data_IF_655097984128
#
_entry.id   IF_655097984128
#
_cell.length_a   1.000
_cell.length_b   1.000
_cell.length_c   1.000
_cell.angle_alpha   90.00
_cell.angle_beta   90.00
_cell.angle_gamma   90.00
#
_symmetry.space_group_name_H-M   'P 1'
#
loop_
_entity.id
_entity.type
_entity.pdbx_description
1 polymer ?
#
# COMPACT_ATOMS: atom_id res chain seq x y z
N UNK A 1 37.39 0.15 -35.04
CA UNK A 1 35.95 -0.03 -35.82
C UNK A 1 35.21 -1.12 -35.75
N UNK A 2 35.72 -2.05 -35.37
CA UNK A 2 34.32 -3.27 -35.36
C UNK A 2 34.14 -2.90 -33.91
N UNK A 3 34.40 -2.44 -32.59
CA UNK A 3 33.60 -2.52 -31.60
C UNK A 3 32.48 -1.59 -31.44
N UNK A 4 32.28 -0.81 -32.09
CA UNK A 4 31.31 0.11 -32.03
C UNK A 4 29.65 -0.10 -32.42
N UNK A 5 29.74 -1.54 -33.33
CA UNK A 5 28.96 -1.88 -33.98
C UNK A 5 28.28 -3.08 -32.48
N UNK A 6 28.62 -3.52 -31.87
CA UNK A 6 28.46 -4.50 -30.66
C UNK A 6 28.15 -3.03 -29.01
N UNK A 7 28.88 -2.49 -29.15
CA UNK A 7 28.34 -1.19 -28.06
C UNK A 7 26.89 -1.17 -28.60
N UNK A 8 26.36 -0.38 -29.98
CA UNK A 8 25.80 0.25 -30.65
C UNK A 8 24.36 -0.82 -30.03
N UNK A 9 24.28 -2.39 -30.59
CA UNK A 9 23.36 -3.65 -30.46
C UNK A 9 23.19 -3.58 -28.88
N UNK A 10 24.24 -3.30 -27.55
CA UNK A 10 23.74 -3.54 -26.36
C UNK A 10 23.32 -2.91 -25.97
N UNK A 11 23.58 -1.21 -26.31
CA UNK A 11 22.40 -0.26 -25.79
C UNK A 11 21.26 0.06 -26.34
N UNK A 12 21.08 -0.44 -27.71
CA UNK A 12 19.45 -0.97 -28.65
C UNK A 12 18.88 -2.43 -27.72
N UNK A 13 19.29 -3.27 -27.34
CA UNK A 13 19.42 -4.41 -26.68
C UNK A 13 18.84 -3.65 -25.40
N UNK A 14 19.56 -2.63 -24.32
CA UNK A 14 18.82 -2.23 -23.31
C UNK A 14 17.75 -1.52 -23.38
N UNK A 15 17.61 -0.66 -24.70
CA UNK A 15 16.42 0.43 -24.55
C UNK A 15 15.52 -0.36 -25.11
N UNK A 16 15.48 -1.98 -25.87
CA UNK A 16 14.44 -2.75 -26.08
C UNK A 16 13.80 -3.76 -25.09
N UNK A 17 14.92 -3.90 -23.98
CA UNK A 17 14.28 -4.46 -22.59
C UNK A 17 13.29 -2.64 -21.94
N UNK A 18 13.11 -2.40 -22.49
CA UNK A 18 11.79 -1.62 -21.93
C UNK A 18 10.52 -1.80 -22.07
N UNK A 19 10.07 -2.86 -22.27
CA UNK A 19 9.17 -3.77 -22.44
C UNK A 19 8.22 -4.15 -20.93
N UNK A 20 7.15 -3.38 -20.82
CA UNK A 20 6.74 -3.27 -19.29
C UNK A 20 5.94 -4.29 -19.38
N UNK A 21 5.32 -4.66 -17.87
CA UNK A 21 4.47 -5.90 -16.97
C UNK A 21 3.77 -6.94 -17.86
N UNK A 22 4.54 -8.32 -16.95
CA UNK A 22 3.41 -9.60 -17.69
C UNK A 22 3.06 -9.99 -16.38
N UNK A 23 2.56 -9.52 -15.24
CA UNK A 23 1.31 -9.06 -14.48
C UNK A 23 -0.08 -9.61 -15.24
N UNK A 24 -0.79 -10.72 -15.16
CA UNK A 24 -2.07 -10.51 -16.13
C UNK A 24 -2.65 -8.96 -16.93
N UNK A 25 -2.89 -9.15 -17.89
CA UNK A 25 -3.25 -7.80 -18.48
C UNK A 25 -4.26 -7.34 -17.58
N UNK A 26 -3.88 -5.87 -17.10
CA UNK A 26 -5.09 -5.11 -15.93
C UNK A 26 -4.95 -5.37 -14.46
N UNK A 27 -4.27 -6.32 -13.92
CA UNK A 27 -4.68 -6.56 -12.86
C UNK A 27 -2.92 -5.91 -12.30
N UNK A 28 -3.01 -4.77 -10.88
CA UNK A 28 -1.92 -4.44 -9.77
C UNK A 28 -1.18 -6.29 -8.69
N UNK A 29 0.22 -5.89 -8.93
CA UNK A 29 0.56 -6.36 -8.32
C UNK A 29 0.00 -6.92 -6.77
N UNK A 30 -0.30 -6.07 -6.27
CA UNK A 30 -1.05 -6.00 -4.93
C UNK A 30 -2.42 -6.19 -4.30
N UNK A 31 -2.83 -6.80 -5.93
CA UNK A 31 -4.75 -7.20 -5.96
C UNK A 31 -4.34 -8.67 -5.08
N UNK A 32 -3.49 -9.18 -5.20
CA UNK A 32 -3.43 -10.42 -4.30
C UNK A 32 -2.60 -10.44 -2.59
N UNK A 33 -2.67 -9.76 -2.23
CA UNK A 33 -2.72 -9.26 -0.76
C UNK A 33 -4.05 -8.60 -0.49
N UNK A 34 -4.10 -9.07 0.82
CA UNK A 34 -5.25 -8.92 1.68
C UNK A 34 -5.96 -9.77 2.16
N UNK A 35 -5.19 -10.99 2.86
CA UNK A 35 -6.13 -12.09 3.57
C UNK A 35 -6.48 -11.32 4.81
N UNK A 36 -8.08 -11.83 5.24
CA UNK A 36 -8.20 -11.35 6.97
C UNK A 36 -7.18 -11.17 7.76
N UNK A 37 -7.34 -9.86 7.95
CA UNK A 37 -6.01 -9.27 9.10
C UNK A 37 -5.07 -8.65 8.87
N UNK A 38 -4.70 -9.36 7.44
CA UNK A 38 -3.62 -8.47 7.01
C UNK A 38 -4.07 -6.48 6.35
N UNK A 39 -2.92 -6.13 6.67
CA UNK A 39 -3.09 -4.43 6.33
C UNK A 39 -2.45 -3.89 5.40
N UNK A 40 -3.34 -3.93 3.97
CA UNK A 40 -2.46 -3.68 2.76
C UNK A 40 -2.67 -1.96 2.47
N UNK A 41 -0.86 -1.28 2.38
CA UNK A 41 -0.50 -0.44 1.82
C UNK A 41 -0.15 -0.18 0.40
N UNK A 42 -0.24 1.01 -0.59
CA UNK A 42 0.04 0.74 -1.31
C UNK A 42 0.48 2.40 -1.70
N UNK A 43 1.60 2.52 -2.23
CA UNK A 43 2.22 3.89 -2.28
C UNK A 43 2.77 4.38 -3.82
N UNK A 44 2.23 5.61 -4.36
CA UNK A 44 3.32 6.23 -5.45
C UNK A 44 4.84 6.86 -5.09
N UNK A 45 5.38 6.51 -5.43
CA UNK A 45 6.92 7.17 -5.28
C UNK A 45 7.04 7.72 -6.44
N UNK A 46 6.47 7.46 -7.28
CA UNK A 46 7.06 8.28 -8.94
C UNK A 46 7.21 10.23 -8.46
N UNK A 47 6.30 10.42 -7.76
CA UNK A 47 6.92 12.23 -6.89
C UNK A 47 7.01 12.21 -5.50
N UNK A 48 8.00 11.67 -4.88
CA UNK A 48 7.78 11.53 -3.36
C UNK A 48 7.93 13.24 -3.21
N UNK A 49 7.78 14.25 -3.60
CA UNK A 49 6.99 15.52 -2.90
C UNK A 49 5.92 15.90 -3.15
N UNK A 50 5.06 14.89 -3.71
CA UNK A 50 3.70 14.66 -3.74
C UNK A 50 2.94 13.90 -2.54
N UNK A 51 3.85 13.29 -1.68
CA UNK A 51 3.82 12.67 -1.04
C UNK A 51 3.95 13.58 0.22
N UNK A 52 2.93 13.20 1.31
CA UNK A 52 2.96 14.42 2.26
C UNK A 52 3.91 13.83 3.32
N UNK A 53 4.82 13.66 2.66
CA UNK A 53 5.94 13.26 3.51
C UNK A 53 7.38 14.05 3.36
N UNK A 54 8.33 13.58 4.09
CA UNK A 54 9.62 14.10 4.53
C UNK A 54 10.61 13.26 4.45
N UNK A 55 11.46 12.76 3.16
CA UNK A 55 12.24 12.01 2.88
C UNK A 55 13.46 12.49 3.23
N UNK A 56 14.40 12.21 4.09
CA UNK A 56 15.75 12.58 4.22
C UNK A 56 16.44 12.87 2.67
N UNK A 57 17.19 13.43 2.06
CA UNK A 57 17.80 13.78 1.13
C UNK A 57 18.94 12.41 0.95
N UNK A 58 19.07 11.86 0.16
CA UNK A 58 20.06 10.26 0.49
C UNK A 58 20.46 9.11 -0.64
N UNK A 59 21.26 8.55 -0.36
CA UNK A 59 21.22 7.08 -1.29
C UNK A 59 19.73 6.39 -1.72
N UNK A 60 18.82 6.93 -0.37
CA UNK A 60 17.43 6.02 -0.90
C UNK A 60 16.69 7.04 -1.39
N UNK A 61 16.84 8.30 -1.97
CA UNK A 61 16.17 9.02 -2.67
C UNK A 61 16.44 8.72 -4.28
N UNK A 62 17.56 8.18 -4.15
CA UNK A 62 17.98 7.61 -5.68
C UNK A 62 17.29 5.99 -6.18
N UNK A 63 17.17 5.99 -5.25
CA UNK A 63 16.54 3.85 -5.43
C UNK A 63 14.95 4.89 -5.75
N UNK A 64 14.88 4.82 -4.70
CA UNK A 64 13.27 5.34 -5.00
C UNK A 64 12.76 6.19 -6.27
N UNK A 65 13.31 6.73 -6.72
CA UNK A 65 13.75 7.46 -8.16
C UNK A 65 13.47 6.37 -8.96
N UNK A 66 14.03 5.10 -9.19
CA UNK A 66 13.71 3.68 -9.89
C UNK A 66 12.36 3.27 -9.71
N UNK A 67 12.09 3.64 -8.30
CA UNK A 67 10.55 2.67 -8.05
C UNK A 67 9.49 3.73 -8.33
N UNK A 68 8.07 3.04 -8.68
CA UNK A 68 7.41 3.51 -9.67
C UNK A 68 5.82 3.67 -8.03
N UNK A 69 5.81 1.99 -7.67
CA UNK A 69 4.87 2.15 -6.45
C UNK A 69 5.85 0.83 -5.95
N UNK A 70 5.43 1.55 -4.39
CA UNK A 70 5.67 0.44 -2.87
C UNK A 70 4.18 -0.42 -2.61
N UNK A 71 4.00 -1.65 -2.46
CA UNK A 71 3.06 -1.88 -2.19
C UNK A 71 3.35 -3.46 -0.98
N UNK A 72 3.46 -3.16 0.08
CA UNK A 72 3.35 -3.75 1.62
C UNK A 72 2.09 -4.19 2.18
N UNK A 73 1.83 -5.40 2.40
CA UNK A 73 1.00 -6.27 3.53
C UNK A 73 1.57 -6.33 4.62
N UNK A 74 1.16 -6.31 5.78
CA UNK A 74 1.60 -6.20 7.11
C UNK A 74 0.54 -6.92 7.96
N UNK A 75 0.81 -8.12 8.43
CA UNK A 75 0.57 -9.26 9.53
C UNK A 75 0.92 -9.63 10.60
N UNK A 76 -0.18 -9.65 11.88
CA UNK A 76 0.70 -10.04 12.62
C UNK A 76 0.75 -11.68 12.83
N UNK A 77 2.17 -11.78 13.10
CA UNK A 77 2.81 -13.29 12.85
C UNK A 77 2.47 -14.62 14.53
N UNK A 78 2.18 -13.77 14.85
CA UNK A 78 0.89 -14.16 16.89
C UNK A 78 -0.47 -14.55 16.44
N UNK A 79 -1.04 -14.01 15.56
CA UNK A 79 -2.58 -13.83 15.16
C UNK A 79 -3.05 -13.25 16.46
N UNK A 80 -2.47 -12.83 17.38
CA UNK A 80 -3.33 -12.57 18.55
C UNK A 80 -4.72 -11.75 18.47
N UNK A 81 -5.44 -12.49 19.37
CA UNK A 81 -6.70 -11.81 19.98
C UNK A 81 -7.17 -10.03 19.96
N UNK A 82 -7.00 -9.38 19.12
CA UNK A 82 -6.89 -7.97 18.82
C UNK A 82 -8.69 -7.71 19.72
N UNK A 83 -9.03 -7.22 21.04
CA UNK A 83 -9.70 -6.06 21.11
C UNK A 83 -10.23 -5.42 20.28
N UNK A 84 -11.29 -5.31 19.95
CA UNK A 84 -11.95 -4.01 19.15
C UNK A 84 -12.01 -2.59 19.56
N UNK A 85 -12.31 -2.59 21.30
CA UNK A 85 -11.91 -1.45 21.95
C UNK A 85 -10.42 -1.17 21.96
N UNK A 86 -9.44 -1.77 21.05
CA UNK A 86 -8.02 -0.91 21.28
C UNK A 86 -7.62 -0.36 19.63
N UNK A 87 -6.72 0.82 19.61
CA UNK A 87 -6.30 0.85 18.57
C UNK A 87 -5.41 -0.34 18.10
N UNK A 88 -5.40 -0.41 16.68
CA UNK A 88 -4.77 -1.17 15.91
C UNK A 88 -2.80 -0.85 16.00
N UNK A 89 -2.36 -2.08 17.16
CA UNK A 89 -0.94 -0.99 17.12
C UNK A 89 -0.03 -2.75 16.09
N UNK A 90 0.63 -1.62 15.01
CA UNK A 90 1.04 -2.12 13.96
C UNK A 90 2.55 -2.79 14.53
N UNK A 91 3.08 -2.64 15.50
CA UNK A 91 4.64 -2.26 16.18
C UNK A 91 5.28 -3.43 15.86
N UNK A 92 4.24 -4.72 15.80
CA UNK A 92 5.23 -6.54 15.90
C UNK A 92 4.73 -7.05 14.90
N UNK A 93 4.05 -6.35 14.01
CA UNK A 93 3.34 -6.76 12.80
C UNK A 93 4.80 -7.19 11.56
N UNK A 94 4.76 -8.56 10.98
CA UNK A 94 5.94 -8.92 9.92
C UNK A 94 5.02 -8.62 8.61
N UNK A 95 6.12 -8.13 7.94
CA UNK A 95 6.16 -7.73 6.08
C UNK A 95 5.75 -8.32 5.17
N UNK A 96 5.28 -8.28 3.95
CA UNK A 96 5.76 -8.38 2.65
C UNK A 96 5.43 -8.38 1.86
N UNK A 97 6.13 -7.84 0.35
CA UNK A 97 5.25 -6.96 -0.28
C UNK A 97 6.21 -6.71 -1.69
N UNK A 98 5.96 -5.70 -2.10
CA UNK A 98 6.90 -5.73 -3.52
C UNK A 98 7.07 -4.08 -3.84
N UNK A 99 8.36 -3.95 -4.45
CA UNK A 99 8.76 -2.88 -5.33
C UNK A 99 8.39 -3.16 -7.26
N UNK A 100 7.90 -2.20 -7.36
CA UNK A 100 7.49 -1.93 -8.70
C UNK A 100 7.95 -0.06 -9.22
N UNK A 101 8.83 -0.98 -10.54
CA UNK A 101 9.43 0.27 -11.34
C UNK A 101 10.23 -0.07 -12.54
N UNK A 102 11.45 0.42 -12.53
CA UNK A 102 12.46 0.37 -13.51
C UNK A 102 13.63 -0.73 -13.15
N UNK A 103 12.90 -1.37 -12.35
CA UNK A 103 13.80 -2.86 -11.64
C UNK A 103 14.73 -3.98 -12.56
N UNK A 104 16.02 -3.57 -13.44
CA UNK A 104 16.22 -4.75 -14.06
C UNK A 104 16.72 -6.15 -13.38
N UNK A 105 16.32 -7.29 -13.44
CA UNK A 105 16.20 -8.31 -12.04
C UNK A 105 17.51 -8.54 -12.30
N UNK A 106 18.33 -8.99 -13.52
CA UNK A 106 19.90 -9.42 -13.38
C UNK A 106 20.48 -8.38 -12.93
N UNK A 107 20.59 -7.26 -13.37
CA UNK A 107 21.03 -6.44 -12.52
C UNK A 107 20.92 -6.45 -10.77
N UNK A 108 19.74 -6.52 -10.57
CA UNK A 108 19.53 -6.05 -9.16
C UNK A 108 20.00 -7.77 -8.39
N UNK A 109 19.39 -8.48 -8.77
CA UNK A 109 20.42 -10.12 -8.24
C UNK A 109 21.43 -10.15 -8.20
N UNK A 110 22.24 -9.73 -9.71
CA UNK A 110 23.60 -9.48 -9.63
C UNK A 110 24.05 -8.77 -8.24
N UNK A 111 23.73 -7.83 -8.11
CA UNK A 111 24.00 -6.27 -7.40
C UNK A 111 23.69 -7.45 -5.75
N UNK A 112 23.09 -7.90 -5.55
CA UNK A 112 22.34 -8.27 -4.18
C UNK A 112 23.63 -9.46 -4.33
N UNK A 113 24.02 -10.12 -5.00
CA UNK A 113 24.97 -11.72 -4.78
C UNK A 113 26.40 -11.43 -4.83
N UNK A 114 27.05 -10.00 -4.98
CA UNK A 114 27.87 -9.60 -5.10
C UNK A 114 28.50 -8.63 -3.69
N UNK A 115 26.91 -8.07 -2.92
CA UNK A 115 26.78 -7.48 -1.88
C UNK A 115 27.49 -8.63 -0.49
N UNK A 116 28.29 -7.76 0.22
CA UNK A 116 28.83 -9.22 1.52
C UNK A 116 27.31 -9.07 2.81
N UNK A 117 26.51 -7.95 2.62
CA UNK A 117 25.46 -7.83 3.96
C UNK A 117 24.76 -8.79 2.95
N UNK A 118 24.67 -9.14 2.08
CA UNK A 118 23.11 -10.27 1.77
C UNK A 118 24.46 -11.75 1.69
N UNK A 119 23.18 -12.80 2.17
CA UNK A 119 23.09 -14.12 1.88
C UNK A 119 22.29 -14.59 1.55
N UNK A 120 22.74 -15.28 0.10
CA UNK A 120 22.16 -16.16 -0.85
C UNK A 120 21.24 -17.19 -0.11
N UNK A 121 20.16 -17.24 -0.05
CA UNK A 121 19.73 -18.39 0.43
C UNK A 121 18.46 -19.20 -0.83
N UNK A 122 18.98 -20.65 -0.76
CA UNK A 122 18.37 -21.39 -1.70
C UNK A 122 17.12 -22.53 -0.85
N UNK A 123 15.96 -22.28 -1.12
CA UNK A 123 14.99 -23.01 -0.60
C UNK A 123 14.10 -23.91 -1.95
N UNK A 124 14.57 -25.34 -2.59
CA UNK A 124 14.11 -25.80 -3.13
C UNK A 124 14.64 -25.18 -4.38
N UNK A 125 13.68 -24.64 -5.25
CA UNK A 125 13.94 -24.10 -6.91
C UNK A 125 13.93 -22.63 -6.47
N UNK A 126 13.41 -22.01 -5.23
CA UNK A 126 13.38 -20.68 -4.87
C UNK A 126 14.68 -20.23 -4.68
N UNK A 127 15.33 -18.86 -4.52
CA UNK A 127 16.10 -18.47 -4.47
C UNK A 127 15.86 -16.81 -4.16
N UNK A 128 16.44 -16.03 -2.93
CA UNK A 128 16.20 -15.14 -2.41
C UNK A 128 17.28 -14.72 -2.01
N UNK A 129 17.89 -13.32 -1.28
CA UNK A 129 18.98 -12.82 -0.74
C UNK A 129 18.76 -12.27 1.20
N UNK A 130 19.05 -12.53 1.64
CA UNK A 130 18.82 -12.41 3.19
C UNK A 130 19.85 -11.32 3.69
N UNK A 131 19.69 -10.43 4.18
CA UNK A 131 20.20 -9.59 4.82
C UNK A 131 20.16 -9.46 6.51
N UNK A 132 20.63 -10.27 7.30
CA UNK A 132 20.87 -10.14 8.85
C UNK A 132 20.22 -8.76 9.48
N UNK A 133 21.18 -7.89 9.04
CA UNK A 133 20.97 -6.01 9.77
C UNK A 133 19.57 -5.63 9.40
N UNK A 134 19.06 -5.84 8.37
CA UNK A 134 17.40 -5.30 8.11
C UNK A 134 16.77 -6.47 8.38
N UNK A 135 16.82 -7.40 8.54
CA UNK A 135 15.79 -8.63 8.92
C UNK A 135 15.13 -8.76 7.76
N UNK A 136 15.55 -8.52 6.39
CA UNK A 136 14.97 -8.32 5.17
C UNK A 136 15.16 -9.57 4.20
N UNK A 137 14.58 -10.31 3.34
CA UNK A 137 14.81 -11.29 2.20
C UNK A 137 13.81 -10.15 0.71
N UNK A 138 15.00 -10.70 -0.03
CA UNK A 138 14.68 -9.86 -1.30
C UNK A 138 14.85 -10.64 -2.51
N UNK A 139 14.42 -10.34 -3.63
CA UNK A 139 14.75 -11.01 -4.69
C UNK A 139 13.78 -10.54 -5.91
N UNK A 140 14.51 -10.01 -6.99
CA UNK A 140 13.82 -9.88 -8.02
C UNK A 140 13.33 -10.43 -9.17
N UNK A 141 11.90 -11.14 -8.76
CA UNK A 141 11.22 -12.09 -9.44
C UNK A 141 11.39 -11.96 -11.01
N UNK A 142 10.90 -10.97 -11.49
CA UNK A 142 11.12 -10.78 -13.30
C UNK A 142 11.55 -9.01 -13.17
N UNK A 143 11.40 -8.91 -14.13
CA UNK A 143 11.62 -7.17 -14.61
C UNK A 143 10.69 -6.54 -13.89
N UNK A 144 11.35 -5.56 -13.62
CA UNK A 144 9.85 -4.26 -12.77
C UNK A 144 9.70 -4.97 -11.59
N UNK A 145 10.21 -6.05 -10.91
CA UNK A 145 9.39 -6.74 -9.54
C UNK A 145 10.25 -6.99 -8.38
N UNK A 146 10.32 -6.29 -7.64
CA UNK A 146 10.83 -6.40 -6.71
C UNK A 146 10.61 -7.01 -5.47
N UNK A 147 10.31 -8.13 -5.01
CA UNK A 147 9.78 -8.82 -4.00
C UNK A 147 10.24 -8.65 -2.71
N UNK A 148 9.97 -8.45 -1.40
CA UNK A 148 10.72 -8.51 -0.35
C UNK A 148 9.46 -9.09 1.09
N UNK A 149 10.45 -9.38 2.25
CA UNK A 149 9.58 -9.82 3.21
C UNK A 149 10.38 -9.53 4.51
N UNK A 150 9.95 -9.20 5.51
CA UNK A 150 10.52 -9.82 6.53
C UNK A 150 11.24 -10.79 7.57
N UNK A 151 10.05 -11.88 7.31
CA UNK A 151 10.29 -13.00 7.36
C UNK A 151 9.46 -14.35 6.38
N UNK A 152 9.36 -15.51 6.36
CA UNK A 152 8.61 -16.30 5.94
C UNK A 152 9.03 -15.67 3.91
N UNK A 153 9.80 -15.29 3.60
CA UNK A 153 10.11 -15.31 1.99
C UNK A 153 9.31 -15.99 1.07
N UNK A 154 9.16 -17.37 1.27
CA UNK A 154 8.94 -18.33 0.69
C UNK A 154 7.27 -18.30 0.57
N UNK A 155 6.62 -17.96 1.45
CA UNK A 155 4.97 -17.93 2.01
C UNK A 155 4.29 -17.08 0.93
N UNK A 156 5.46 -15.70 1.53
CA UNK A 156 5.04 -14.29 0.82
C UNK A 156 5.37 -14.47 -1.13
N UNK A 157 6.48 -15.29 -1.21
CA UNK A 157 6.45 -15.60 -3.01
C UNK A 157 5.33 -16.57 -3.51
N UNK A 158 4.68 -17.54 -2.67
CA UNK A 158 4.03 -18.31 -2.94
C UNK A 158 2.24 -17.49 -2.82
N UNK A 159 2.12 -16.67 -2.05
CA UNK A 159 0.61 -15.85 -2.07
C UNK A 159 0.65 -14.90 -2.94
N UNK A 160 1.57 -14.23 -3.34
CA UNK A 160 1.39 -13.05 -4.08
C UNK A 160 2.03 -12.88 -5.36
N UNK A 161 2.96 -13.71 -5.63
CA UNK A 161 2.92 -14.42 -6.98
C UNK A 161 2.72 -15.90 -7.60
N UNK A 162 3.63 -17.07 -7.19
CA UNK A 162 4.00 -17.96 -7.90
C UNK A 162 2.12 -18.89 -7.63
N UNK A 163 1.54 -18.43 -7.33
CA UNK A 163 -0.15 -19.09 -6.91
C UNK A 163 -1.02 -17.99 -6.62
N UNK A 164 -0.50 -16.60 -7.13
CA UNK A 164 -1.85 -15.66 -6.68
C UNK A 164 -2.83 -15.55 -7.04
N UNK A 165 -4.01 -15.14 -6.06
CA UNK A 165 -5.38 -15.08 -6.32
C UNK A 165 -6.13 -14.13 -6.01
N UNK A 166 -6.72 -13.32 -6.62
CA UNK A 166 -7.23 -11.85 -6.34
C UNK A 166 -8.26 -12.30 -5.46
N UNK A 167 -7.43 -10.78 -4.30
CA UNK A 167 -8.10 -10.37 -2.90
C UNK A 167 -8.91 -9.37 -2.95
N UNK A 168 -8.18 -8.58 -3.57
CA UNK A 168 -8.64 -7.08 -3.51
C UNK A 168 -9.64 -6.88 -5.35
N UNK A 169 -10.74 -6.05 -4.85
CA UNK A 169 -11.69 -6.26 -6.59
C UNK A 169 -10.88 -4.80 -7.53
N UNK A 170 -10.73 -5.12 -8.48
CA UNK A 170 -10.02 -4.51 -9.56
C UNK A 170 -11.11 -2.74 -9.50
N UNK A 171 -12.05 -2.60 -8.94
CA UNK A 171 -12.47 -1.12 -8.95
C UNK A 171 -11.61 -0.35 -7.73
N UNK A 172 -11.04 -1.33 -6.28
CA UNK A 172 -10.66 -1.02 -5.42
C UNK A 172 -9.09 -0.39 -5.57
N UNK A 173 -8.08 -1.52 -6.32
CA UNK A 173 -7.36 -2.03 -6.89
C UNK A 173 -6.96 -0.28 -7.76
N UNK A 174 -7.66 -0.06 -8.70
CA UNK A 174 -7.50 0.74 -9.52
C UNK A 174 -7.43 2.45 -9.16
N UNK A 175 -8.42 2.31 -8.20
CA UNK A 175 -7.99 3.68 -6.84
C UNK A 175 -7.07 4.24 -6.22
N UNK A 176 -6.41 2.76 -5.56
CA UNK A 176 -5.30 2.51 -4.55
C UNK A 176 -4.37 3.13 -5.33
N UNK A 177 -4.07 2.15 -6.74
CA UNK A 177 -3.27 2.61 -7.81
C UNK A 177 -2.51 3.67 -8.68
N UNK A 178 -3.66 4.34 -8.58
CA UNK A 178 -4.12 5.54 -8.84
C UNK A 178 -4.14 7.14 -8.33
N UNK A 179 -4.12 6.84 -6.58
CA UNK A 179 -3.77 7.93 -5.71
C UNK A 179 -2.34 7.41 -5.17
N UNK A 180 -1.98 8.73 -4.20
CA UNK A 180 -0.93 9.06 -3.72
C UNK A 180 -0.56 7.96 -2.53
N UNK A 181 -1.69 7.47 -1.71
CA UNK A 181 -1.37 6.58 -0.97
C UNK A 181 -2.57 5.69 -0.86
N UNK A 182 -2.45 4.68 -0.44
CA UNK A 182 -4.05 4.01 -0.71
C UNK A 182 -3.38 2.39 0.42
N UNK A 183 -4.86 2.25 1.13
CA UNK A 183 -4.99 1.39 2.46
C UNK A 183 -6.32 0.52 2.05
N UNK A 184 -5.90 -1.05 2.29
CA UNK A 184 -7.08 -1.96 1.63
C UNK A 184 -6.72 -2.56 3.14
N UNK A 185 -7.83 -3.36 3.95
CA UNK A 185 -8.28 -4.06 5.09
C UNK A 185 -9.77 -5.09 4.41
N UNK A 186 -9.31 -6.66 4.55
CA UNK A 186 -10.39 -7.56 4.49
C UNK A 186 -10.82 -7.35 5.81
N UNK A 187 -12.19 -7.91 5.97
CA UNK A 187 -12.87 -7.85 7.42
C UNK A 187 -11.80 -7.10 8.58
N UNK A 188 -11.82 -5.98 8.40
CA UNK A 188 -10.44 -5.88 10.13
C UNK A 188 -11.40 -6.14 11.46
N UNK A 189 -10.43 -6.46 12.09
CA UNK A 189 -10.66 -6.48 13.74
C UNK A 189 -10.58 -4.93 14.38
N UNK A 190 -9.73 -4.42 14.02
CA UNK A 190 -9.83 -2.89 14.86
C UNK A 190 -8.87 -2.44 13.14
N UNK A 191 -9.19 -0.82 13.24
CA UNK A 191 -8.66 0.20 12.01
C UNK A 191 -7.93 0.99 12.31
N UNK A 192 -7.27 1.65 11.30
CA UNK A 192 -6.32 2.78 11.75
C UNK A 192 -7.05 3.44 11.72
N UNK A 193 -6.75 4.83 12.59
CA UNK A 193 -7.43 6.42 12.71
C UNK A 193 -6.86 6.95 11.15
N UNK A 194 -7.90 7.07 10.71
CA UNK A 194 -7.83 8.21 9.32
C UNK A 194 -8.36 9.45 9.79
N UNK A 195 -8.56 9.94 10.78
CA UNK A 195 -9.48 11.10 11.58
C UNK A 195 -10.63 11.55 10.92
N UNK A 196 -11.43 9.85 10.87
CA UNK A 196 -12.84 9.87 10.78
C UNK A 196 -13.25 8.86 11.97
N UNK A 197 -14.04 9.92 12.92
CA UNK A 197 -14.44 8.90 14.20
C UNK A 197 -15.69 7.68 13.70
N UNK A 198 -14.92 6.47 13.63
CA UNK A 198 -16.20 5.36 13.28
C UNK A 198 -16.61 4.94 14.60
N UNK A 199 -17.26 4.35 15.44
CA UNK A 199 -17.41 4.28 16.09
C UNK A 199 -16.84 2.12 16.42
N UNK A 200 -16.55 1.73 17.71
CA UNK A 200 -16.20 0.78 17.15
C UNK A 200 -16.90 -0.81 17.17
N UNK A 201 -18.28 -0.36 17.42
CA UNK A 201 -19.22 -1.59 17.70
C UNK A 201 -19.54 -2.11 16.80
N UNK A 202 -18.95 -0.89 15.16
CA UNK A 202 -19.41 -1.18 14.12
C UNK A 202 -17.93 -1.65 12.88
N UNK A 203 -16.97 -1.91 13.54
CA UNK A 203 -15.97 -2.19 13.06
C UNK A 203 -15.72 -4.31 13.03
N UNK A 204 -15.99 -5.11 13.43
CA UNK A 204 -16.60 -6.10 13.84
C UNK A 204 -17.79 -6.88 12.15
N UNK A 205 -18.46 -5.73 11.39
CA UNK A 205 -19.39 -5.74 10.88
C UNK A 205 -19.18 -4.97 9.68
N UNK A 206 -17.87 -4.74 9.06
CA UNK A 206 -17.04 -3.71 7.95
C UNK A 206 -16.84 -5.20 7.24
N UNK A 207 -17.07 -5.52 6.12
CA UNK A 207 -16.61 -6.43 5.05
C UNK A 207 -15.36 -6.43 4.37
N UNK A 208 -15.15 -4.94 4.46
CA UNK A 208 -13.64 -3.96 3.82
C UNK A 208 -13.68 -2.95 4.45
N UNK A 209 -12.43 -2.40 3.86
CA UNK A 209 -12.44 -1.02 4.22
C UNK A 209 -10.89 -0.67 3.25
N UNK A 210 -11.57 0.24 2.36
CA UNK A 210 -10.33 0.90 1.17
C UNK A 210 -10.11 2.17 1.40
N UNK A 211 -9.27 3.02 2.16
CA UNK A 211 -9.00 4.26 2.09
C UNK A 211 -7.72 5.06 1.34
N UNK A 212 -7.95 5.85 0.78
CA UNK A 212 -6.63 6.81 -0.18
C UNK A 212 -6.25 8.30 -0.18
N UNK A 213 -5.76 8.60 -0.12
CA UNK A 213 -5.24 10.20 -0.09
C UNK A 213 -5.15 10.45 -1.36
N UNK A 214 -5.83 11.41 -2.13
CA UNK A 214 -5.68 11.80 -3.13
C UNK A 214 -5.35 13.19 -3.35
N UNK A 215 -5.02 13.40 -4.49
CA UNK A 215 -4.33 15.21 -4.56
C UNK A 215 -5.98 15.95 -5.10
N UNK A 216 -6.60 16.70 -4.09
CA UNK A 216 -7.62 17.65 -3.86
C UNK A 216 -7.36 19.08 -4.89
N UNK A 217 -7.95 19.61 -4.90
CA UNK A 217 -7.95 21.64 -5.79
C UNK A 217 -6.95 21.91 -4.86
N UNK A 218 -6.57 23.00 -5.38
CA UNK A 218 -5.31 24.18 -4.63
C UNK A 218 -4.16 23.51 -3.62
N UNK A 219 -3.70 22.31 -4.37
CA UNK A 219 -2.53 21.93 -3.73
C UNK A 219 -2.91 20.92 -2.71
N UNK A 220 -4.38 21.23 -1.72
CA UNK A 220 -4.48 19.98 -0.41
C UNK A 220 -4.70 19.20 -0.91
N UNK A 221 -4.95 17.65 0.74
CA UNK A 221 -4.81 16.70 0.27
C UNK A 221 -6.37 16.28 0.67
N UNK A 222 -6.39 15.00 -0.03
CA UNK A 222 -7.81 14.99 0.17
C UNK A 222 -7.83 13.16 0.62
N UNK A 223 -8.61 13.05 1.73
CA UNK A 223 -9.16 11.22 1.93
C UNK A 223 -10.19 10.74 1.18
N UNK A 224 -10.16 9.93 0.05
CA UNK A 224 -11.11 9.16 -0.21
C UNK A 224 -11.29 7.93 0.16
N UNK A 225 -12.30 7.52 0.40
CA UNK A 225 -12.94 6.30 0.99
C UNK A 225 -13.95 5.25 0.70
N UNK A 226 -13.49 3.72 0.75
CA UNK A 226 -15.13 2.91 0.65
C UNK A 226 -15.25 2.36 2.16
N UNK A 227 -15.89 2.06 2.59
CA UNK A 227 -16.25 0.98 3.66
C UNK A 227 -17.54 0.08 3.39
N UNK A 228 -17.27 -0.78 2.95
CA UNK A 228 -18.10 -1.77 2.54
C UNK A 228 -18.39 -2.88 3.78
N UNK A 229 -19.99 -2.49 4.17
CA UNK A 229 -20.60 -3.61 5.24
C UNK A 229 -21.16 -4.75 4.95
N UNK A 230 -21.27 -5.67 6.09
CA UNK A 230 -22.09 -6.66 5.91
C UNK A 230 -23.27 -6.46 5.29
N UNK A 231 -24.10 -5.66 5.41
CA UNK A 231 -25.27 -5.34 5.09
C UNK A 231 -25.75 -3.82 4.56
N UNK A 232 -26.99 -3.54 3.79
CA UNK A 232 -27.17 -2.28 3.42
C UNK A 232 -27.47 -1.67 4.68
N UNK A 233 -28.57 -2.17 5.57
CA UNK A 233 -28.96 -1.37 6.85
C UNK A 233 -27.83 -0.76 8.17
N UNK A 234 -26.91 -1.89 8.16
CA UNK A 234 -25.32 -1.60 8.57
C UNK A 234 -24.68 -0.06 8.00
N UNK A 235 -24.83 -0.11 6.95
CA UNK A 235 -23.79 0.86 5.68
C UNK A 235 -25.16 1.79 6.38
N UNK A 236 -26.39 2.11 6.38
CA UNK A 236 -26.84 3.25 6.42
C UNK A 236 -27.02 3.70 8.26
N UNK A 237 -26.79 2.85 8.89
CA UNK A 237 -26.07 3.44 10.09
C UNK A 237 -24.97 3.47 10.40
N UNK A 238 -24.08 3.46 9.64
CA UNK A 238 -22.46 4.26 9.79
C UNK A 238 -22.36 5.16 8.78
N UNK A 239 -23.02 5.44 7.66
CA UNK A 239 -23.34 6.71 7.51
C UNK A 239 -24.03 7.53 7.86
N UNK A 240 -24.84 7.70 9.11
CA UNK A 240 -26.04 8.65 9.91
C UNK A 240 -24.74 8.70 10.81
N UNK A 241 -24.24 7.71 11.53
CA UNK A 241 -22.85 7.90 12.55
C UNK A 241 -21.97 8.93 12.11
N UNK A 242 -21.64 8.85 11.05
CA UNK A 242 -20.87 9.41 10.61
C UNK A 242 -20.55 10.52 10.12
N UNK A 243 -21.69 11.02 9.03
CA UNK A 243 -22.37 12.08 9.21
C UNK A 243 -22.59 13.23 10.59
N UNK A 244 -23.46 12.46 11.38
CA UNK A 244 -23.52 12.90 12.48
C UNK A 244 -22.20 13.85 13.50
N UNK A 245 -21.28 12.79 13.64
CA UNK A 245 -19.87 13.35 14.12
C UNK A 245 -19.60 14.48 13.48
N UNK A 246 -19.43 13.92 12.11
CA UNK A 246 -18.68 15.34 11.49
C UNK A 246 -19.17 16.55 11.40
N UNK A 247 -20.71 16.98 11.33
CA UNK A 247 -21.22 17.88 11.56
C UNK A 247 -21.74 18.44 12.92
N UNK A 248 -21.23 17.60 13.66
CA UNK A 248 -21.28 17.94 15.16
C UNK A 248 -19.87 19.00 15.02
N UNK A 249 -18.96 18.02 14.71
CA UNK A 249 -17.32 18.79 14.86
C UNK A 249 -16.90 19.89 13.78
N UNK A 250 -17.92 20.05 12.87
CA UNK A 250 -17.49 21.25 12.02
C UNK A 250 -18.23 22.63 13.16
N UNK A 251 -19.34 21.87 13.69
CA UNK A 251 -20.48 22.87 14.27
C UNK A 251 -19.62 23.60 15.85
N UNK A 252 -18.73 22.47 16.64
CA UNK A 252 -17.81 22.60 17.40
C UNK A 252 -16.62 23.89 17.38
N UNK A 253 -16.36 23.38 15.84
CA UNK A 253 -14.96 24.43 15.20
C UNK A 253 -15.45 25.77 14.72
N UNK A 254 -16.69 26.15 14.57
CA UNK A 254 -17.31 26.81 13.84
C UNK A 254 -17.18 27.26 12.23
N UNK A 255 -17.19 25.78 11.79
CA UNK A 255 -16.56 25.94 10.06
C UNK A 255 -17.60 25.45 9.68
N UNK A 256 -18.07 25.85 7.95
CA UNK A 256 -18.79 25.94 7.16
C UNK A 256 -18.98 24.46 6.82
N UNK A 257 -19.96 23.72 6.66
CA UNK A 257 -20.63 22.24 6.81
C UNK A 257 -20.41 21.34 4.95
N UNK A 258 -20.19 22.97 4.09
CA UNK A 258 -19.98 22.42 2.70
C UNK A 258 -21.17 21.70 2.44
N UNK A 259 -20.67 21.13 1.33
CA UNK A 259 -22.12 20.38 0.39
C UNK A 259 -21.90 18.85 1.08
N UNK A 260 -22.10 18.28 1.93
CA UNK A 260 -22.35 16.62 2.79
C UNK A 260 -22.82 15.72 1.80
N UNK A 261 -23.73 15.93 0.84
CA UNK A 261 -24.33 15.47 -0.34
C UNK A 261 -23.25 14.89 -1.02
N UNK A 262 -22.32 15.02 -1.29
CA UNK A 262 -21.07 14.96 -2.30
C UNK A 262 -20.12 14.05 -1.38
N UNK A 263 -19.69 14.74 -0.33
CA UNK A 263 -18.98 14.01 0.26
C UNK A 263 -19.13 12.78 0.91
N UNK A 264 -20.24 12.28 1.34
CA UNK A 264 -20.56 11.38 1.95
C UNK A 264 -22.09 10.27 1.03
N UNK A 265 -21.52 9.45 0.58
CA UNK A 265 -22.45 8.81 -0.76
C UNK A 265 -22.77 7.19 0.44
N UNK A 266 -24.23 6.59 -0.09
CA UNK A 266 -24.24 5.43 0.65
C UNK A 266 -25.08 4.75 -0.68
N UNK A 267 -24.58 3.40 -1.79
CA UNK A 267 -25.10 2.93 -2.06
C UNK A 267 -24.67 1.51 -2.03
N UNK A 268 -26.42 1.29 -2.16
CA UNK A 268 -26.46 -0.60 -0.91
C UNK A 268 -26.25 -0.77 -0.17
N UNK A 269 -24.87 -1.39 -0.02
CA UNK A 269 -23.76 -1.94 1.39
C UNK A 269 -22.55 -1.08 1.84
N UNK A 270 -22.32 -0.30 0.91
CA UNK A 270 -20.94 0.71 0.52
C UNK A 270 -21.14 2.15 1.08
N UNK A 271 -20.21 2.78 2.02
CA UNK A 271 -20.57 4.04 2.11
C UNK A 271 -19.11 4.44 1.80
N UNK A 272 -19.23 5.29 0.47
CA UNK A 272 -18.37 6.31 0.24
C UNK A 272 -17.66 7.41 0.77
N UNK A 273 -16.78 8.02 0.86
CA UNK A 273 -16.15 9.24 1.27
C UNK A 273 -15.54 9.78 0.02
N UNK A 274 -15.77 11.03 -0.41
CA UNK A 274 -15.48 11.54 -1.30
C UNK A 274 -14.22 12.71 -1.17
N UNK A 275 -13.19 12.96 -1.04
CA UNK A 275 -12.66 14.08 -1.39
C UNK A 275 -12.84 14.87 0.47
N UNK A 276 -12.27 13.91 1.19
CA UNK A 276 -12.88 14.54 2.78
C UNK A 276 -11.23 15.51 2.98
N UNK A 277 -10.80 16.77 2.75
CA UNK A 277 -10.13 17.39 3.24
C UNK A 277 -9.47 17.01 4.15
N UNK A 278 -8.22 16.64 4.36
CA UNK A 278 -6.74 16.60 5.24
C UNK A 278 -6.52 17.85 5.57
N UNK A 279 -6.35 16.97 7.29
CA UNK A 279 -5.88 18.64 8.27
C UNK A 279 -3.99 18.07 8.09
N UNK A 280 -3.19 19.18 8.72
CA UNK A 280 -2.15 18.69 9.31
C UNK A 280 -2.05 17.48 9.96
N UNK A 281 -2.63 17.42 11.07
CA UNK A 281 -2.58 16.26 12.54
C UNK A 281 -2.87 15.13 11.51
N UNK A 282 -3.61 15.25 10.63
CA UNK A 282 -3.95 13.75 9.78
C UNK A 282 -3.31 13.57 8.67
N UNK A 283 -3.28 14.23 8.20
CA UNK A 283 -1.31 13.80 7.43
C UNK A 283 0.07 13.69 8.36
N UNK A 284 -0.18 14.09 9.27
CA UNK A 284 0.90 13.50 10.52
C UNK A 284 1.24 12.31 10.44
N UNK A 285 -0.21 11.76 11.08
CA UNK A 285 -0.54 10.15 11.02
C UNK A 285 -0.86 9.07 10.12
N UNK A 286 -0.65 9.82 8.54
CA UNK A 286 -0.84 9.30 7.66
C UNK A 286 0.94 8.96 7.42
N UNK A 287 1.70 10.36 7.43
CA UNK A 287 3.05 9.97 7.32
C UNK A 287 3.83 8.98 8.77
N UNK A 288 3.42 8.95 9.85
CA UNK A 288 3.53 8.52 10.76
C UNK A 288 3.08 6.86 10.89
N UNK A 289 2.03 6.67 9.94
CA UNK A 289 1.89 4.81 9.32
C UNK A 289 2.86 4.82 8.88
N UNK A 290 3.16 5.61 7.43
CA UNK A 290 4.45 5.06 6.72
C UNK A 290 5.55 4.74 7.11
N UNK A 291 5.87 6.02 7.47
CA UNK A 291 7.55 5.57 8.52
C UNK A 291 7.64 4.38 8.84
N UNK A 292 6.80 3.83 9.41
CA UNK A 292 6.29 2.53 10.38
C UNK A 292 6.49 1.89 9.43
N UNK A 293 6.05 1.73 8.11
CA UNK A 293 5.96 0.65 6.74
C UNK A 293 7.31 0.58 5.70
N UNK A 294 8.02 1.37 6.11
CA UNK A 294 9.21 1.66 5.55
C UNK A 294 10.41 0.86 6.67
N UNK A 295 10.71 -0.04 6.22
CA UNK A 295 12.03 -1.38 7.15
C UNK A 295 13.54 -0.60 7.25
N UNK A 296 13.35 1.10 6.87
CA UNK A 296 14.83 1.54 6.62
C UNK A 296 14.60 3.09 7.46
#
# INVERSE_FOLDING_TARGET
MKYRGVLLLLLIGLMLSSCVHKIPKGEHFFQAMGEVGEVVVTVDTTNLERLPLKVEEGTFTQLLSRVNRLSVALYDPLEAEVDPEEELDISGYAYYGAVEGNIPAFLTNSALLWDSDWQKVEEGRLRYYHNDYLGLDVYAVERGLLLFASENYSDAYHKSYAQRKVKIEHSLAQRMATSLFGIYLASPKALIEVGLEIPKTVIPHIASVTFVVEEGREENYALGGIIVMQSERLANSLSILVKSSYISDKRRKKEPLGDLTNLFILEGDAFYINGLPLNDEQLVSFQALFNKLLPF
#
